data_IF_299066485990
#
_entry.id   IF_299066485990
#
_cell.length_a   1.000
_cell.length_b   1.000
_cell.length_c   1.000
_cell.angle_alpha   90.00
_cell.angle_beta   90.00
_cell.angle_gamma   90.00
#
_symmetry.space_group_name_H-M   'P 1'
#
loop_
_entity.id
_entity.type
_entity.pdbx_description
1 polymer ?
#
# COMPACT_ATOMS: atom_id res chain seq x y z
N UNK A 1 -11.04 -22.42 4.12
CA UNK A 1 -9.76 -23.43 4.12
C UNK A 1 -8.24 -22.65 4.33
N UNK A 2 -8.76 -22.02 5.78
CA UNK A 2 -7.71 -21.26 6.67
C UNK A 2 -6.67 -22.23 7.29
N UNK A 3 -5.80 -22.35 6.22
CA UNK A 3 -4.71 -23.09 6.88
C UNK A 3 -3.64 -22.86 7.60
N UNK A 4 -3.71 -22.21 8.87
CA UNK A 4 -2.89 -21.88 9.76
C UNK A 4 -1.29 -22.24 9.01
N UNK A 5 -0.59 -21.37 8.88
CA UNK A 5 0.78 -21.45 8.57
C UNK A 5 1.33 -20.00 8.60
N UNK A 6 1.73 -20.20 10.19
CA UNK A 6 2.38 -19.14 10.20
C UNK A 6 2.64 -19.70 11.83
N UNK A 7 3.85 -20.35 12.05
CA UNK A 7 4.69 -20.46 13.01
C UNK A 7 4.93 -19.67 13.84
N UNK A 8 4.49 -19.00 15.29
CA UNK A 8 4.88 -17.73 15.65
C UNK A 8 5.95 -17.11 15.60
N UNK A 9 5.92 -16.24 14.83
CA UNK A 9 6.98 -15.17 14.10
C UNK A 9 7.53 -14.69 15.86
N UNK A 10 8.62 -15.34 16.28
CA UNK A 10 9.11 -15.08 17.59
C UNK A 10 9.81 -13.49 17.37
N UNK A 11 8.09 -12.67 18.48
CA UNK A 11 9.05 -11.30 18.51
C UNK A 11 10.23 -11.79 19.67
N UNK A 12 11.61 -10.95 19.11
CA UNK A 12 13.05 -11.38 19.90
C UNK A 12 12.59 -10.34 20.80
N UNK A 13 12.26 -10.48 21.72
CA UNK A 13 12.30 -9.70 23.48
C UNK A 13 13.70 -9.79 23.84
N UNK A 14 13.88 -8.47 23.71
CA UNK A 14 15.63 -8.09 23.86
C UNK A 14 15.52 -7.99 25.59
N UNK A 15 14.34 -7.33 26.49
CA UNK A 15 14.31 -7.08 27.59
C UNK A 15 13.50 -7.07 28.35
N UNK A 16 13.53 -7.23 29.53
CA UNK A 16 12.25 -7.53 30.69
C UNK A 16 10.90 -6.35 30.07
N UNK A 17 11.17 -5.59 29.35
CA UNK A 17 10.11 -4.47 29.26
C UNK A 17 9.71 -4.28 27.88
N UNK A 18 10.45 -5.02 26.89
CA UNK A 18 9.97 -5.58 25.47
C UNK A 18 8.96 -5.97 25.31
N UNK A 19 8.14 -5.17 24.12
CA UNK A 19 7.04 -5.72 23.79
C UNK A 19 5.76 -6.63 24.77
N UNK A 20 5.78 -6.15 26.07
CA UNK A 20 4.80 -6.47 27.32
C UNK A 20 3.32 -6.63 26.37
N UNK A 21 2.75 -5.93 25.60
CA UNK A 21 1.44 -5.74 25.09
C UNK A 21 1.42 -6.05 23.31
N UNK A 22 2.05 -6.69 22.61
CA UNK A 22 2.16 -7.20 21.75
C UNK A 22 1.40 -8.23 21.45
N UNK A 23 0.81 -7.92 20.47
CA UNK A 23 -0.17 -9.40 20.37
C UNK A 23 0.25 -10.44 19.38
N UNK A 24 1.48 -10.01 18.54
CA UNK A 24 2.20 -10.78 17.23
C UNK A 24 2.77 -9.99 17.07
N UNK A 25 4.15 -10.00 16.33
CA UNK A 25 5.21 -9.46 15.34
C UNK A 25 4.56 -10.44 14.29
N UNK A 26 4.32 -9.73 12.85
CA UNK A 26 4.13 -10.61 11.71
C UNK A 26 5.29 -10.07 10.83
N UNK A 27 6.35 -11.01 10.39
CA UNK A 27 6.92 -10.28 8.57
C UNK A 27 5.91 -10.11 7.78
N UNK A 28 6.06 -8.92 7.15
CA UNK A 28 5.17 -8.61 5.96
C UNK A 28 6.13 -8.91 5.01
N UNK A 29 5.03 -9.19 3.63
CA UNK A 29 5.95 -9.79 2.02
C UNK A 29 6.74 -8.17 1.80
N UNK A 30 7.91 -8.11 0.93
CA UNK A 30 8.81 -7.10 0.97
C UNK A 30 8.34 -7.01 -0.52
N UNK A 31 7.73 -4.88 -0.19
CA UNK A 31 7.58 -4.27 -1.38
C UNK A 31 8.13 -4.74 -2.71
N UNK A 32 9.19 -5.29 -3.53
CA UNK A 32 9.89 -5.42 -4.18
C UNK A 32 9.19 -6.80 -4.46
N UNK A 33 9.32 -7.74 -3.93
CA UNK A 33 8.75 -9.13 -3.66
C UNK A 33 7.14 -8.89 -4.59
N UNK A 34 6.36 -8.56 -3.78
CA UNK A 34 4.82 -7.87 -4.56
C UNK A 34 4.86 -7.50 -5.92
N UNK A 35 6.15 -6.37 -5.95
CA UNK A 35 5.56 -5.91 -7.67
C UNK A 35 6.38 -7.13 -8.43
N UNK A 36 7.03 -7.98 -7.89
CA UNK A 36 7.29 -9.08 -8.65
C UNK A 36 5.91 -9.77 -9.39
N UNK A 37 5.36 -10.39 -7.93
CA UNK A 37 4.12 -11.01 -8.17
C UNK A 37 2.76 -10.14 -8.74
N UNK A 38 2.65 -9.41 -8.50
CA UNK A 38 1.78 -8.21 -8.93
C UNK A 38 2.48 -7.35 -10.06
N UNK A 39 3.20 -7.47 -11.25
CA UNK A 39 3.79 -6.63 -12.17
C UNK A 39 2.28 -5.53 -12.87
N UNK A 40 2.52 -4.05 -12.81
CA UNK A 40 1.92 -3.55 -13.05
C UNK A 40 1.41 -3.53 -14.92
N UNK A 41 0.57 -3.36 -15.22
CA UNK A 41 0.34 -3.34 -16.53
C UNK A 41 0.57 -1.75 -17.25
N UNK A 42 1.26 -2.09 -18.55
CA UNK A 42 1.39 -1.29 -19.02
C UNK A 42 0.49 0.13 -19.23
N UNK A 43 -0.88 -0.32 -19.44
CA UNK A 43 -1.92 0.56 -19.49
C UNK A 43 -2.31 1.38 -18.07
N UNK A 44 -2.00 0.50 -17.03
CA UNK A 44 -1.92 1.05 -15.64
C UNK A 44 -1.06 2.34 -15.30
N UNK A 45 0.41 2.15 -15.91
CA UNK A 45 1.05 2.98 -15.66
C UNK A 45 1.41 4.07 -16.25
N UNK A 46 0.75 3.53 -17.76
CA UNK A 46 0.17 5.02 -18.40
C UNK A 46 -1.15 6.16 -17.79
N UNK A 47 -1.74 5.24 -17.77
CA UNK A 47 -3.13 5.75 -17.12
C UNK A 47 -2.85 6.53 -15.25
N UNK A 48 -1.99 5.99 -14.76
CA UNK A 48 -1.36 6.93 -13.84
C UNK A 48 -0.14 7.67 -13.81
N UNK A 49 0.07 8.18 -14.89
CA UNK A 49 1.48 9.30 -15.52
C UNK A 49 0.50 10.11 -15.84
N UNK A 50 -0.66 9.86 -16.41
CA UNK A 50 -1.31 11.03 -17.74
C UNK A 50 -2.35 11.69 -16.28
N UNK A 51 -2.93 10.58 -15.42
CA UNK A 51 -3.85 11.35 -14.41
C UNK A 51 -2.68 12.20 -13.62
N UNK A 52 -1.57 11.97 -12.86
CA UNK A 52 -0.97 12.93 -12.62
C UNK A 52 -0.70 14.07 -13.09
N UNK A 53 -0.19 14.52 -14.02
CA UNK A 53 -0.05 15.55 -14.92
C UNK A 53 -1.30 15.85 -15.21
N UNK A 54 -2.69 15.73 -15.79
CA UNK A 54 -3.50 15.92 -15.95
C UNK A 54 -4.15 16.68 -14.10
N UNK A 55 -4.48 16.38 -13.28
CA UNK A 55 -4.28 16.63 -11.76
C UNK A 55 -3.16 18.16 -11.22
N UNK A 56 -1.86 17.85 -12.11
CA UNK A 56 -1.16 18.91 -11.64
C UNK A 56 -1.61 20.02 -12.29
N UNK A 57 -1.76 20.36 -13.69
CA UNK A 57 -2.40 21.52 -14.59
C UNK A 57 -3.55 21.87 -13.80
N UNK A 58 -4.36 20.81 -13.47
CA UNK A 58 -5.54 21.52 -12.60
C UNK A 58 -5.04 22.69 -11.29
N UNK A 59 -4.40 22.06 -10.50
CA UNK A 59 -3.98 22.49 -9.24
C UNK A 59 -2.82 23.61 -9.73
N UNK A 60 -2.55 23.68 -10.49
CA UNK A 60 -1.67 25.10 -10.69
C UNK A 60 -2.33 25.71 -12.33
N UNK A 61 -3.43 25.96 -12.10
CA UNK A 61 -4.74 26.51 -12.63
C UNK A 61 -4.38 26.79 -14.30
N UNK A 62 -3.16 25.58 -14.79
CA UNK A 62 -3.10 25.45 -16.16
C UNK A 62 -4.50 24.64 -16.74
N UNK A 63 -5.29 24.51 -16.23
CA UNK A 63 -6.56 23.43 -16.93
C UNK A 63 -7.70 23.72 -15.82
N UNK A 64 -8.49 24.30 -16.69
CA UNK A 64 -9.81 25.12 -16.01
C UNK A 64 -11.27 23.98 -15.18
N UNK A 65 -10.50 22.74 -15.59
CA UNK A 65 -11.47 21.57 -15.02
C UNK A 65 -11.73 21.16 -13.27
N UNK A 66 -12.49 21.05 -12.89
CA UNK A 66 -12.53 20.65 -11.36
C UNK A 66 -11.99 19.14 -11.14
N UNK A 67 -11.26 19.06 -10.21
CA UNK A 67 -10.55 17.77 -9.67
C UNK A 67 -11.82 17.60 -8.65
N UNK A 68 -12.98 16.04 -8.83
CA UNK A 68 -13.39 15.38 -7.88
C UNK A 68 -12.57 14.31 -7.26
N UNK A 69 -12.70 14.01 -6.30
CA UNK A 69 -12.17 12.83 -5.37
C UNK A 69 -13.55 11.85 -4.92
N UNK A 70 -14.33 11.15 -5.56
CA UNK A 70 -15.54 10.14 -5.19
C UNK A 70 -15.30 9.02 -5.36
N UNK A 71 -16.16 8.23 -4.29
CA UNK A 71 -16.31 6.98 -4.19
C UNK A 71 -16.53 6.49 -2.57
N UNK A 72 -16.89 4.66 -2.41
CA UNK A 72 -17.27 4.94 -1.25
C UNK A 72 -16.55 5.36 -0.24
N UNK A 73 -16.62 4.81 1.32
CA UNK A 73 -15.91 5.64 2.59
C UNK A 73 -14.63 4.55 3.17
N UNK A 74 -14.91 2.91 2.34
CA UNK A 74 -13.84 2.46 2.63
C UNK A 74 -14.50 1.03 1.22
N UNK A 75 -13.67 0.49 0.63
CA UNK A 75 -13.36 -0.76 0.16
C UNK A 75 -13.91 -1.75 0.63
#
# INVERSE_FOLDING_TARGET
LDREIGSRDETRDTTRTDDTRIGAVRALISPALLLEELPIPDAALSLVEEARQQISNVLHGRDDRLLVIVGPCSI
#
